data_IF_298797932680
#
_entry.id   IF_298797932680
#
_cell.length_a   1.000
_cell.length_b   1.000
_cell.length_c   1.000
_cell.angle_alpha   90.00
_cell.angle_beta   90.00
_cell.angle_gamma   90.00
#
_symmetry.space_group_name_H-M   'P 1'
#
loop_
_entity.id
_entity.type
_entity.pdbx_description
1 polymer ?
#
# COMPACT_ATOMS: atom_id res chain seq x y z
N UNK A 1 2.51 24.89 -16.30
CA UNK A 1 3.14 24.44 -15.23
C UNK A 1 2.17 23.92 -13.69
N UNK A 2 1.73 24.97 -12.96
CA UNK A 2 1.16 24.88 -12.14
C UNK A 2 0.02 23.89 -11.98
N UNK A 3 -0.71 23.74 -13.14
CA UNK A 3 -1.70 22.68 -12.50
C UNK A 3 -1.12 21.43 -13.24
N UNK A 4 -0.35 20.93 -14.42
CA UNK A 4 0.04 19.89 -14.52
C UNK A 4 0.98 19.24 -13.79
N UNK A 5 2.20 19.84 -12.73
CA UNK A 5 2.65 19.12 -11.71
C UNK A 5 1.66 18.06 -10.64
N UNK A 6 0.60 18.48 -10.27
CA UNK A 6 -0.50 18.24 -9.54
C UNK A 6 -1.65 16.98 -10.15
N UNK A 7 -1.41 17.17 -10.91
CA UNK A 7 -2.46 16.13 -12.32
C UNK A 7 -1.08 14.59 -12.43
N UNK A 8 -0.16 15.60 -12.85
CA UNK A 8 0.80 13.80 -12.96
C UNK A 8 1.11 13.72 -11.41
N UNK A 9 1.20 14.01 -10.64
CA UNK A 9 1.49 13.62 -8.94
C UNK A 9 -0.18 12.25 -8.82
N UNK A 10 -1.06 12.84 -9.13
CA UNK A 10 -2.20 12.49 -8.60
C UNK A 10 -2.45 10.84 -9.60
N UNK A 11 -1.83 11.17 -11.03
CA UNK A 11 -1.61 9.89 -12.18
C UNK A 11 -0.71 8.96 -11.49
N UNK A 12 0.28 9.20 -11.29
CA UNK A 12 1.56 8.56 -11.07
C UNK A 12 1.54 7.60 -9.92
N UNK A 13 0.34 8.64 -8.77
CA UNK A 13 0.23 8.23 -7.62
C UNK A 13 -0.44 7.09 -7.23
N UNK A 14 -1.96 7.27 -8.23
CA UNK A 14 -2.84 6.04 -8.41
C UNK A 14 -2.19 5.31 -8.80
N UNK A 15 -1.60 5.16 -10.10
CA UNK A 15 -0.81 4.03 -10.83
C UNK A 15 0.08 2.95 -10.06
N UNK A 16 0.92 4.06 -8.59
CA UNK A 16 1.54 3.26 -7.86
C UNK A 16 1.16 2.98 -7.09
N UNK A 17 0.03 3.16 -5.80
CA UNK A 17 -0.60 2.76 -5.49
C UNK A 17 -1.81 1.19 -5.76
N UNK A 18 -2.14 1.38 -6.85
CA UNK A 18 -2.80 0.01 -7.55
C UNK A 18 -1.39 -0.91 -7.53
N UNK A 19 -0.60 -0.44 -7.68
CA UNK A 19 0.69 -1.36 -8.14
C UNK A 19 1.34 -2.11 -7.06
N UNK A 20 1.15 -1.24 -5.60
CA UNK A 20 1.39 -2.16 -4.64
C UNK A 20 0.74 -2.76 -3.80
N UNK A 21 -0.58 -1.94 -4.46
CA UNK A 21 -1.65 -2.84 -3.40
C UNK A 21 -1.94 -4.08 -4.57
N UNK A 22 -1.67 -4.43 -5.71
CA UNK A 22 -1.80 -6.03 -6.08
C UNK A 22 -1.15 -6.97 -5.19
N UNK A 23 0.56 -6.02 -4.98
CA UNK A 23 1.72 -6.80 -4.60
C UNK A 23 1.28 -7.02 -3.06
N UNK A 24 0.55 -6.04 -2.37
CA UNK A 24 0.13 -6.78 -1.32
C UNK A 24 -0.95 -7.79 -1.33
N UNK A 25 -1.50 -7.67 -1.99
CA UNK A 25 -3.43 -8.61 -1.88
C UNK A 25 -2.28 -9.72 -2.34
N UNK A 26 -1.59 -10.24 -3.04
CA UNK A 26 -0.64 -11.31 -3.50
C UNK A 26 0.11 -11.77 -2.41
N UNK A 27 0.61 -11.02 -1.60
CA UNK A 27 1.61 -11.52 -0.42
C UNK A 27 0.46 -11.87 0.69
N UNK A 28 -0.47 -11.09 0.74
CA UNK A 28 -2.12 -11.38 1.29
C UNK A 28 -2.71 -13.05 1.34
N UNK A 29 -2.27 -13.36 0.16
CA UNK A 29 -2.94 -14.18 -0.78
C UNK A 29 -4.45 -14.18 -0.50
N UNK A 30 -5.15 -13.07 -0.92
CA UNK A 30 -6.33 -12.75 -1.38
C UNK A 30 -6.93 -13.26 -2.99
N UNK A 31 -7.80 -14.10 -2.35
CA UNK A 31 -8.42 -14.81 -3.70
C UNK A 31 -8.23 -14.13 -5.67
N UNK A 32 -7.85 -14.20 -6.08
CA UNK A 32 -7.20 -13.86 -7.57
C UNK A 32 -8.73 -13.90 -8.25
N UNK A 33 -9.85 -14.29 -7.86
CA UNK A 33 -11.24 -14.34 -8.86
C UNK A 33 -12.18 -13.33 -7.81
N UNK A 34 -11.75 -12.92 -6.21
CA UNK A 34 -12.83 -11.69 -6.02
C UNK A 34 -12.04 -10.28 -6.87
N UNK A 35 -13.81 -9.72 -6.95
CA UNK A 35 -13.36 -8.54 -8.00
C UNK A 35 -12.48 -7.64 -7.84
N UNK A 36 -11.97 -7.40 -6.44
CA UNK A 36 -10.96 -6.27 -6.48
C UNK A 36 -9.65 -7.04 -7.20
N UNK A 37 -9.25 -8.43 -6.84
CA UNK A 37 -8.44 -8.99 -7.41
C UNK A 37 -7.96 -9.20 -8.71
N UNK A 38 -8.88 -9.26 -9.31
CA UNK A 38 -9.64 -9.37 -11.02
C UNK A 38 -9.14 -7.96 -11.41
N UNK A 39 -8.99 -6.78 -10.97
CA UNK A 39 -9.22 -5.79 -11.34
C UNK A 39 -8.08 -4.84 -11.14
N UNK A 40 -7.36 -5.14 -10.02
CA UNK A 40 -5.90 -5.00 -9.92
C UNK A 40 -5.33 -5.85 -10.93
N UNK A 41 -5.56 -6.93 -11.15
CA UNK A 41 -4.70 -8.05 -11.84
C UNK A 41 -5.01 -7.74 -13.14
N UNK A 42 -6.29 -7.71 -14.05
CA UNK A 42 -6.39 -6.23 -15.47
C UNK A 42 -5.54 -5.42 -15.44
N UNK A 43 -5.89 -4.89 -14.53
CA UNK A 43 -5.15 -2.99 -15.01
C UNK A 43 -3.63 -3.14 -14.95
N UNK A 44 -3.02 -3.99 -13.98
CA UNK A 44 -1.72 -3.77 -13.89
C UNK A 44 -0.68 -5.04 -14.84
N UNK A 45 -1.19 -6.61 -15.02
CA UNK A 45 -0.68 -7.23 -15.47
C UNK A 45 -0.06 -6.79 -17.10
N UNK A 46 -0.91 -5.73 -18.14
CA UNK A 46 0.10 -5.75 -19.03
C UNK A 46 1.64 -4.78 -18.68
N UNK A 47 1.70 -4.44 -17.63
CA UNK A 47 2.72 -3.58 -17.35
C UNK A 47 3.64 -4.46 -16.32
N UNK A 48 3.08 -5.06 -15.61
CA UNK A 48 3.61 -6.19 -14.56
C UNK A 48 4.30 -7.38 -15.38
N UNK A 49 3.41 -8.15 -16.49
CA UNK A 49 4.42 -8.63 -16.83
C UNK A 49 5.30 -8.77 -17.78
N UNK A 50 5.56 -8.26 -18.93
CA UNK A 50 6.68 -8.04 -19.40
C UNK A 50 7.95 -7.98 -18.29
N UNK A 51 8.36 -7.36 -17.56
CA UNK A 51 9.29 -6.72 -16.62
C UNK A 51 9.01 -8.60 -15.41
N UNK A 52 7.91 -8.81 -15.26
CA UNK A 52 8.21 -9.94 -14.32
C UNK A 52 8.50 -11.38 -15.03
N UNK A 53 9.09 -11.18 -16.17
CA UNK A 53 10.04 -12.66 -17.45
C UNK A 53 11.59 -12.33 -16.27
N UNK A 54 11.82 -11.25 -16.07
CA UNK A 54 13.02 -10.94 -15.74
C UNK A 54 13.04 -11.09 -14.03
N UNK A 55 12.25 -10.25 -13.70
CA UNK A 55 12.14 -9.84 -11.98
C UNK A 55 10.96 -11.32 -11.89
N UNK A 56 11.56 -11.95 -10.90
CA UNK A 56 10.45 -13.16 -10.63
C UNK A 56 9.54 -12.42 -9.41
N UNK A 57 8.62 -13.20 -9.03
CA UNK A 57 7.60 -13.09 -7.79
C UNK A 57 8.37 -14.42 -6.60
N UNK A 58 8.78 -13.45 -5.33
CA UNK A 58 9.22 -14.75 -4.62
C UNK A 58 8.60 -14.73 -3.27
N UNK A 59 8.19 -15.63 -2.78
CA UNK A 59 7.34 -15.52 -1.19
C UNK A 59 5.83 -14.88 -1.46
N UNK A 60 5.57 -14.81 -2.61
CA UNK A 60 4.00 -13.99 -2.65
C UNK A 60 4.16 -12.64 -3.14
N UNK A 61 5.21 -12.23 -3.04
CA UNK A 61 6.22 -10.85 -2.80
C UNK A 61 6.20 -10.30 -5.00
N UNK A 62 5.42 -9.33 -5.59
CA UNK A 62 5.91 -9.03 -6.94
C UNK A 62 6.79 -8.21 -6.80
N UNK A 63 8.05 -8.57 -6.87
CA UNK A 63 8.82 -7.28 -7.12
C UNK A 63 8.82 -6.72 -8.39
N UNK A 64 8.49 -7.13 -9.51
CA UNK A 64 8.39 -6.26 -10.65
C UNK A 64 7.70 -5.45 -10.80
N UNK A 65 6.35 -5.95 -9.96
CA UNK A 65 5.44 -4.24 -8.94
C UNK A 65 5.45 -3.48 -8.36
N UNK A 66 6.53 -3.78 -7.57
CA UNK A 66 7.23 -2.87 -6.51
C UNK A 66 8.38 -2.11 -7.06
N UNK A 67 9.30 -3.03 -8.46
CA UNK A 67 10.03 -2.15 -9.22
C UNK A 67 9.44 -1.05 -10.04
N UNK A 68 8.46 -1.64 -10.91
CA UNK A 68 7.70 -0.44 -11.46
C UNK A 68 7.15 0.77 -11.16
N UNK A 69 6.66 0.63 -9.46
CA UNK A 69 5.88 1.64 -9.19
C UNK A 69 6.78 2.36 -8.34
N UNK A 70 8.26 1.84 -7.49
CA UNK A 70 9.80 2.85 -7.41
C UNK A 70 10.08 3.76 -8.90
N UNK A 71 10.43 3.06 -10.18
CA UNK A 71 10.64 3.76 -11.03
C UNK A 71 9.80 5.03 -11.19
N UNK A 72 8.25 4.73 -11.60
CA UNK A 72 7.36 5.76 -11.37
C UNK A 72 7.10 6.64 -10.23
N UNK A 73 7.43 6.74 -9.40
CA UNK A 73 7.83 7.71 -8.24
C UNK A 73 9.06 7.98 -8.09
N UNK A 74 10.18 7.96 -8.97
CA UNK A 74 11.12 8.16 -8.89
C UNK A 74 11.17 9.16 -10.31
N UNK A 75 10.68 8.61 -11.42
CA UNK A 75 10.66 9.35 -12.56
C UNK A 75 9.57 10.68 -11.94
N UNK A 76 8.94 10.65 -11.82
CA UNK A 76 7.61 11.80 -11.43
C UNK A 76 8.53 13.19 -10.62
N UNK A 77 9.52 12.72 -9.58
CA UNK A 77 9.98 13.55 -9.05
C UNK A 77 11.61 13.84 -9.74
N UNK A 78 12.05 12.97 -10.90
CA UNK A 78 12.98 13.57 -11.39
C UNK A 78 12.58 14.67 -12.75
N UNK A 79 11.09 14.38 -13.04
CA UNK A 79 10.61 15.55 -14.16
C UNK A 79 10.20 16.74 -13.38
N UNK A 80 9.79 16.52 -12.06
CA UNK A 80 9.75 17.66 -11.17
C UNK A 80 11.20 18.28 -10.93
N UNK A 81 12.16 18.16 -11.15
CA UNK A 81 13.70 18.68 -10.85
C UNK A 81 14.02 18.37 -9.74
N UNK A 82 13.78 17.05 -9.18
CA UNK A 82 15.10 16.94 -8.27
C UNK A 82 15.68 15.82 -8.67
N UNK A 83 17.02 16.08 -8.13
CA UNK A 83 18.38 15.10 -8.28
C UNK A 83 17.77 14.09 -8.19
N UNK A 84 18.67 13.60 -9.51
CA UNK A 84 18.56 11.54 -10.00
C UNK A 84 18.39 10.54 -8.61
N UNK A 85 19.76 11.07 -7.60
CA UNK A 85 19.69 10.38 -6.67
C UNK A 85 18.86 10.74 -5.45
N UNK A 86 18.24 12.17 -5.15
CA UNK A 86 17.00 12.25 -4.40
C UNK A 86 16.01 11.72 -4.92
N UNK A 87 15.94 11.71 -6.24
CA UNK A 87 14.65 10.90 -6.66
C UNK A 87 14.20 10.14 -6.61
N UNK A 88 15.76 9.18 -6.31
CA UNK A 88 15.67 7.75 -6.24
C UNK A 88 15.05 7.20 -5.16
N UNK A 89 15.64 7.86 -3.99
CA UNK A 89 15.85 8.00 -2.59
C UNK A 89 13.80 7.92 -2.27
N UNK A 90 13.66 9.44 -2.90
CA UNK A 90 12.31 9.63 -2.88
C UNK A 90 11.25 8.67 -2.69
N UNK A 91 11.24 7.83 -4.35
CA UNK A 91 10.92 7.04 -5.10
C UNK A 91 10.84 5.77 -3.98
N UNK A 92 11.40 5.57 -2.91
CA UNK A 92 11.96 4.32 -2.25
C UNK A 92 10.75 4.89 -1.33
N UNK A 93 11.11 5.95 -0.21
CA UNK A 93 10.38 6.15 0.50
C UNK A 93 8.80 6.14 0.11
N UNK A 94 8.44 6.70 -0.70
CA UNK A 94 6.99 6.83 -1.79
C UNK A 94 6.58 5.30 -1.79
N UNK A 95 6.91 4.35 -1.97
CA UNK A 95 6.68 2.79 -1.93
C UNK A 95 6.60 2.47 -0.16
N UNK A 96 7.02 2.55 0.56
CA UNK A 96 6.70 2.74 1.93
C UNK A 96 5.65 3.31 2.47
N UNK A 97 6.09 4.41 2.34
CA UNK A 97 4.54 5.74 2.33
C UNK A 97 3.27 5.20 1.75
N UNK A 98 3.20 4.14 0.75
CA UNK A 98 2.00 4.37 -0.12
C UNK A 98 1.57 2.99 0.56
N UNK A 99 2.83 2.14 1.32
CA UNK A 99 2.40 0.88 1.78
C UNK A 99 1.78 1.19 2.90
N UNK A 100 1.84 2.14 4.00
CA UNK A 100 1.87 2.22 5.10
C UNK A 100 0.43 3.06 5.16
N UNK A 101 -0.02 4.10 4.11
CA UNK A 101 -1.15 4.52 3.02
C UNK A 101 -1.97 3.25 3.18
N UNK A 102 -2.09 2.17 2.17
CA UNK A 102 -2.34 0.71 2.20
C UNK A 102 -3.22 0.11 3.32
N UNK A 103 -2.14 0.16 4.32
CA UNK A 103 -2.35 -0.39 5.71
C UNK A 103 -3.43 0.03 6.62
N UNK A 104 -3.13 1.15 6.55
CA UNK A 104 -3.89 2.26 7.48
C UNK A 104 -5.64 2.71 7.15
N UNK A 105 -5.94 2.79 5.46
CA UNK A 105 -7.09 2.77 5.00
C UNK A 105 -7.76 0.97 4.97
N UNK A 106 -7.33 0.21 4.79
CA UNK A 106 -7.39 -1.33 4.95
C UNK A 106 -7.80 -1.47 6.37
N UNK A 107 -7.00 -1.01 7.54
CA UNK A 107 -7.64 -1.08 8.65
C UNK A 107 -8.89 -0.47 8.79
N UNK A 108 -8.97 1.09 8.24
CA UNK A 108 -10.16 2.43 8.57
C UNK A 108 -11.02 1.49 8.29
N UNK A 109 -11.32 0.68 7.00
CA UNK A 109 -11.92 0.14 6.22
C UNK A 109 -12.60 -1.61 7.76
N UNK A 110 -11.37 -1.96 7.88
CA UNK A 110 -11.94 -3.10 8.62
C UNK A 110 -12.48 -2.58 10.24
N UNK A 111 -12.51 -1.92 10.38
CA UNK A 111 -12.80 -0.43 11.65
C UNK A 111 -14.74 -0.32 11.32
N UNK A 112 -14.56 -0.05 10.10
CA UNK A 112 -15.59 1.02 9.64
C UNK A 112 -16.70 -0.67 9.71
N UNK A 113 -16.78 -1.38 8.97
CA UNK A 113 -17.08 -2.69 8.01
C UNK A 113 -17.70 -3.43 9.70
N UNK A 114 -17.28 -3.43 10.74
CA UNK A 114 -17.37 -4.45 12.20
C UNK A 114 -18.70 -3.89 12.90
N UNK A 115 -18.59 -2.40 12.40
CA UNK A 115 -20.16 -1.51 12.89
C UNK A 115 -20.92 -1.78 12.09
N UNK A 116 -20.81 -1.82 10.99
CA UNK A 116 -22.25 -1.54 9.89
C UNK A 116 -22.30 -3.07 9.31
N UNK A 117 -21.56 -4.15 9.33
CA UNK A 117 -21.66 -5.22 8.65
C UNK A 117 -21.46 -6.13 10.03
N UNK A 118 -22.15 -7.29 10.80
CA UNK A 118 -22.36 -8.37 11.41
C UNK A 118 -21.26 -9.88 10.73
N UNK A 119 -20.72 -9.35 9.58
CA UNK A 119 -19.90 -10.61 8.84
C UNK A 119 -19.99 -11.59 7.66
N UNK A 120 -21.48 -10.69 7.33
CA UNK A 120 -22.50 -11.94 6.49
C UNK A 120 -21.88 -11.50 4.90
N UNK A 121 -20.81 -10.56 4.70
CA UNK A 121 -20.74 -9.92 3.27
C UNK A 121 -19.34 -10.19 2.89
N UNK A 122 -19.23 -10.69 1.59
CA UNK A 122 -17.87 -11.20 0.83
C UNK A 122 -16.74 -9.82 1.32
N UNK A 123 -17.27 -8.85 0.84
CA UNK A 123 -16.08 -7.67 1.53
C UNK A 123 -15.01 -7.89 2.66
N UNK A 124 -16.04 -8.61 3.60
CA UNK A 124 -16.04 -8.54 5.32
C UNK A 124 -14.59 -9.26 5.14
N UNK A 125 -14.69 -10.72 4.44
CA UNK A 125 -14.11 -11.40 4.90
C UNK A 125 -12.71 -11.07 3.67
N UNK A 126 -12.74 -10.62 3.06
CA UNK A 126 -11.81 -9.37 2.12
C UNK A 126 -10.71 -8.92 2.92
N UNK A 127 -11.38 -8.03 3.53
CA UNK A 127 -10.64 -6.68 4.03
C UNK A 127 -10.27 -8.12 5.11
N UNK A 128 -10.85 -8.55 6.02
CA UNK A 128 -9.88 -9.44 7.48
C UNK A 128 -8.40 -9.85 6.60
N UNK A 129 -8.88 -10.66 5.10
CA UNK A 129 -7.68 -11.26 5.11
C UNK A 129 -6.45 -10.80 4.38
N UNK A 130 -6.87 -9.38 4.06
CA UNK A 130 -5.88 -7.94 3.39
C UNK A 130 -5.10 -7.80 5.03
N UNK A 131 -5.89 -7.82 6.39
CA UNK A 131 -5.18 -6.78 7.56
C UNK A 131 -4.61 -7.97 8.32
N UNK A 132 -4.97 -9.00 8.39
CA UNK A 132 -4.97 -10.64 9.29
C UNK A 132 -3.36 -10.46 8.93
N UNK A 133 -2.38 -10.40 8.18
CA UNK A 133 -0.87 -11.09 8.19
C UNK A 133 -0.11 -9.77 9.43
N UNK A 134 -0.74 -8.34 9.97
CA UNK A 134 -0.40 -7.22 10.70
C UNK A 134 -0.85 -7.44 12.12
N UNK A 135 -2.50 -7.53 11.79
CA UNK A 135 -3.33 -7.43 12.67
C UNK A 135 -3.03 -8.41 13.92
N UNK A 136 -2.88 -9.84 12.98
CA UNK A 136 -2.45 -11.05 13.65
C UNK A 136 -1.28 -11.09 14.47
N UNK A 137 -0.02 -10.63 13.88
CA UNK A 137 1.05 -10.26 14.91
C UNK A 137 0.69 -8.97 16.15
N UNK A 138 -0.33 -8.15 16.32
CA UNK A 138 -0.19 -7.34 16.75
C UNK A 138 -1.36 -7.84 17.70
N UNK A 139 -2.30 -8.83 17.53
CA UNK A 139 -2.97 -9.47 18.90
C UNK A 139 -2.15 -10.44 19.30
N UNK A 140 -1.09 -10.67 18.93
CA UNK A 140 -0.24 -11.99 20.14
C UNK A 140 0.26 -11.01 20.93
N UNK A 141 0.38 -9.70 20.97
CA UNK A 141 0.63 -8.79 21.87
C UNK A 141 -0.25 -8.17 22.90
N UNK A 142 -1.80 -7.80 22.53
CA UNK A 142 -2.83 -7.46 23.34
C UNK A 142 -3.28 -9.02 23.80
N UNK A 143 -4.03 -7.95 25.27
CA UNK A 143 -5.13 -9.26 25.46
C UNK A 143 -6.04 -9.52 25.20
N UNK A 144 -6.84 -10.61 25.35
CA UNK A 144 -7.91 -11.17 24.24
C UNK A 144 -9.33 -10.57 24.85
N UNK A 145 -9.72 -8.80 24.47
CA UNK A 145 -10.75 -8.15 24.81
C UNK A 145 -11.81 -8.13 23.82
N UNK A 146 -12.77 -9.17 24.29
CA UNK A 146 -14.33 -9.01 24.28
C UNK A 146 -14.75 -9.39 22.39
N UNK A 147 -15.59 -8.36 21.95
CA UNK A 147 -16.16 -8.11 20.83
C UNK A 147 -15.43 -7.09 19.76
N UNK A 148 -14.55 -6.37 20.79
CA UNK A 148 -13.64 -5.18 19.43
C UNK A 148 -12.35 -5.47 19.90
N UNK A 149 -12.23 -5.51 18.44
CA UNK A 149 -10.87 -5.94 17.99
C UNK A 149 -10.02 -4.45 17.97
N UNK A 150 -9.52 -4.16 19.17
CA UNK A 150 -8.61 -3.10 19.42
C UNK A 150 -6.83 -3.30 18.38
N UNK A 151 -6.43 -4.65 18.28
CA UNK A 151 -5.41 -4.21 17.30
C UNK A 151 -5.42 -3.72 16.13
N UNK A 152 -6.48 -2.89 15.66
CA UNK A 152 -7.16 -1.83 14.44
C UNK A 152 -6.82 -0.94 15.00
N UNK A 153 -7.19 -0.56 16.54
CA UNK A 153 -6.93 1.22 17.10
C UNK A 153 -5.62 1.03 17.16
N UNK A 154 -4.69 0.23 17.25
CA UNK A 154 -2.99 0.07 17.84
C UNK A 154 -2.45 0.51 16.82
N UNK A 155 -2.42 -0.53 15.63
CA UNK A 155 -2.08 -0.50 14.00
C UNK A 155 -2.29 0.77 13.46
N UNK A 156 -3.62 1.55 13.50
CA UNK A 156 -3.86 3.11 13.20
C UNK A 156 -3.04 3.93 13.60
N UNK A 157 -3.01 4.11 14.99
CA UNK A 157 -2.37 4.67 16.01
C UNK A 157 -0.28 4.90 15.48
N UNK A 158 -0.07 3.20 15.51
CA UNK A 158 0.99 2.92 14.80
C UNK A 158 1.46 3.56 13.63
N UNK A 159 0.68 3.49 12.63
CA UNK A 159 1.36 4.00 11.66
C UNK A 159 1.03 5.72 11.46
N UNK A 160 0.40 6.45 11.98
CA UNK A 160 0.28 7.44 12.27
C UNK A 160 1.53 8.34 12.79
N UNK A 161 2.18 7.28 13.88
CA UNK A 161 3.07 7.66 14.65
C UNK A 161 4.71 7.52 13.79
N UNK A 162 4.48 6.21 12.72
CA UNK A 162 5.24 5.86 12.50
C UNK A 162 5.49 6.92 11.02
N UNK A 163 4.48 7.72 10.27
CA UNK A 163 4.40 8.43 9.59
C UNK A 163 4.99 9.74 10.07
N UNK A 164 4.36 10.30 11.36
CA UNK A 164 5.18 11.28 11.79
C UNK A 164 7.16 11.11 12.14
N UNK A 165 7.29 9.86 12.71
CA UNK A 165 8.91 9.66 12.47
C UNK A 165 9.64 9.68 11.46
N UNK A 166 8.89 9.31 10.34
CA UNK A 166 9.37 9.28 9.20
C UNK A 166 9.63 10.77 8.38
N UNK A 167 8.41 11.70 8.77
CA UNK A 167 9.17 13.21 8.68
C UNK A 167 10.02 13.75 9.46
N UNK A 168 9.77 13.20 10.86
CA UNK A 168 10.89 14.06 11.69
C UNK A 168 12.75 13.44 10.99
N UNK A 169 12.80 12.16 10.17
CA UNK A 169 13.99 11.52 10.27
C UNK A 169 14.37 12.18 8.42
N UNK A 170 13.48 12.16 7.61
CA UNK A 170 13.76 12.59 6.09
C UNK A 170 13.26 13.65 5.74
N UNK A 171 12.41 14.47 6.63
CA UNK A 171 12.00 15.75 6.17
C UNK A 171 10.87 15.84 4.86
N UNK A 172 11.58 17.24 4.33
CA UNK A 172 11.38 17.32 2.85
C UNK A 172 11.18 16.04 2.03
N UNK A 173 12.20 15.12 2.05
CA UNK A 173 12.03 13.98 1.06
C UNK A 173 10.47 13.03 1.55
N UNK A 174 10.12 12.38 2.83
CA UNK A 174 9.03 12.54 3.16
C UNK A 174 7.82 12.75 2.61
N UNK A 175 7.51 14.13 2.58
CA UNK A 175 6.62 15.34 2.36
C UNK A 175 6.67 15.06 0.82
N UNK A 176 7.44 14.90 0.17
CA UNK A 176 7.29 14.76 -1.23
C UNK A 176 7.52 12.95 -1.85
N UNK A 177 7.88 13.05 -1.17
CA UNK A 177 7.52 10.53 -1.55
C UNK A 177 6.42 10.44 -1.53
#
# INVERSE_FOLDING_TARGET
MEFLAPVLSIIIGFFSFVLILRTWLQFCRVDPYMPLSQSLLRLTSPLVNPVGKVIPTVKNINFAALLIALLLLALEKFILGVPVAMAVLAGLLGVVKTFGQILFFTTLIRALMSWVTRGDHPLDYMVAQITEPVLGFIRKLLPRTGMLDFSVMVLGFGLILLNNLFYRIFGVLWAIA
#
